data_IF_498195426083
#
_entry.id   IF_498195426083
#
_cell.length_a   1.000
_cell.length_b   1.000
_cell.length_c   1.000
_cell.angle_alpha   90.00
_cell.angle_beta   90.00
_cell.angle_gamma   90.00
#
_symmetry.space_group_name_H-M   'P 1'
#
loop_
_entity.id
_entity.type
_entity.pdbx_description
1 polymer ?
#
# COMPACT_ATOMS: atom_id res chain seq x y z
N UNK A 1 -58.55 -6.66 -51.14
CA UNK A 1 -58.14 -5.46 -49.91
C UNK A 1 -58.11 -6.52 -48.41
N UNK A 2 -58.13 -7.32 -48.50
CA UNK A 2 -58.20 -7.85 -46.89
C UNK A 2 -56.28 -8.84 -46.85
N UNK A 3 -56.10 -9.04 -47.96
CA UNK A 3 -54.57 -9.76 -47.52
C UNK A 3 -53.18 -8.57 -47.36
N UNK A 4 -54.07 -6.88 -48.14
CA UNK A 4 -52.62 -6.10 -47.55
C UNK A 4 -52.52 -6.03 -46.33
N UNK A 5 -54.43 -5.80 -46.17
CA UNK A 5 -54.06 -5.18 -44.46
C UNK A 5 -53.36 -6.47 -43.43
N UNK A 6 -53.45 -7.42 -43.85
CA UNK A 6 -52.85 -8.54 -42.63
C UNK A 6 -51.01 -8.71 -42.60
N UNK A 7 -50.71 -8.16 -44.05
CA UNK A 7 -49.02 -7.85 -44.12
C UNK A 7 -48.75 -6.71 -43.43
N UNK A 8 -49.44 -5.84 -43.66
CA UNK A 8 -49.12 -4.47 -42.87
C UNK A 8 -48.89 -4.40 -41.64
N UNK A 9 -49.85 -5.47 -40.59
CA UNK A 9 -50.75 -5.68 -39.67
C UNK A 9 -49.45 -6.94 -39.04
N UNK A 10 -48.63 -7.42 -39.61
CA UNK A 10 -48.00 -8.23 -39.09
C UNK A 10 -46.48 -7.39 -39.35
N UNK A 11 -46.50 -7.03 -40.30
CA UNK A 11 -45.04 -6.11 -40.18
C UNK A 11 -45.12 -4.82 -38.91
N UNK A 12 -46.63 -4.45 -38.71
CA UNK A 12 -46.29 -3.34 -37.27
C UNK A 12 -45.76 -4.30 -35.69
N UNK A 13 -46.33 -5.72 -35.55
CA UNK A 13 -46.28 -6.30 -34.82
C UNK A 13 -44.50 -6.74 -34.50
N UNK A 14 -44.36 -7.40 -36.05
CA UNK A 14 -42.70 -7.46 -35.78
C UNK A 14 -41.55 -6.07 -35.56
N UNK A 15 -42.16 -4.76 -35.99
CA UNK A 15 -41.41 -4.08 -35.51
C UNK A 15 -41.10 -3.34 -34.07
N UNK A 16 -42.78 -3.66 -33.53
CA UNK A 16 -42.72 -3.60 -31.67
C UNK A 16 -42.04 -4.51 -31.34
N UNK A 17 -41.82 -5.65 -31.95
CA UNK A 17 -41.36 -6.13 -31.06
C UNK A 17 -39.83 -6.44 -31.05
N UNK A 18 -39.41 -6.33 -32.41
CA UNK A 18 -37.96 -5.60 -32.78
C UNK A 18 -37.46 -4.33 -31.75
N UNK A 19 -38.17 -3.45 -32.15
CA UNK A 19 -37.94 -2.30 -31.09
C UNK A 19 -38.34 -2.28 -29.36
N UNK A 20 -38.83 -3.42 -28.74
CA UNK A 20 -38.92 -3.91 -27.40
C UNK A 20 -37.30 -4.71 -27.29
N UNK A 21 -37.05 -5.56 -28.13
CA UNK A 21 -35.45 -6.73 -28.30
C UNK A 21 -34.66 -5.27 -27.84
N UNK A 22 -34.39 -4.52 -29.05
CA UNK A 22 -33.20 -3.29 -29.34
C UNK A 22 -33.21 -2.75 -27.86
N UNK A 23 -34.92 -2.02 -27.34
CA UNK A 23 -34.71 -1.18 -25.80
C UNK A 23 -34.32 -2.11 -25.26
N UNK A 24 -34.29 -3.03 -24.79
CA UNK A 24 -34.13 -3.91 -23.61
C UNK A 24 -32.45 -4.38 -23.94
N UNK A 25 -32.17 -4.89 -25.03
CA UNK A 25 -30.57 -5.03 -25.63
C UNK A 25 -29.41 -3.75 -25.28
N UNK A 26 -30.13 -2.36 -25.24
CA UNK A 26 -29.63 -1.47 -25.15
C UNK A 26 -29.69 -0.58 -23.77
N UNK A 27 -30.32 -1.48 -22.82
CA UNK A 27 -30.64 -1.11 -21.74
C UNK A 27 -29.46 -2.03 -20.47
N UNK A 28 -29.46 -3.46 -21.21
CA UNK A 28 -28.58 -4.20 -20.57
C UNK A 28 -27.14 -3.46 -21.18
N UNK A 29 -26.43 -3.08 -22.35
CA UNK A 29 -25.84 -2.40 -22.81
C UNK A 29 -25.33 -1.36 -21.37
N UNK A 30 -26.47 -0.48 -21.39
CA UNK A 30 -26.18 0.70 -20.40
C UNK A 30 -26.13 -0.10 -18.79
N UNK A 31 -26.66 -0.93 -18.43
CA UNK A 31 -25.92 -1.36 -17.08
C UNK A 31 -25.16 -2.82 -16.75
N UNK A 32 -23.97 -2.61 -18.35
CA UNK A 32 -22.94 -3.07 -18.20
C UNK A 32 -21.75 -2.35 -19.01
N UNK A 33 -21.85 -0.99 -18.40
CA UNK A 33 -21.04 -0.09 -18.32
C UNK A 33 -20.59 0.09 -16.42
N UNK A 34 -19.43 -1.18 -16.64
CA UNK A 34 -19.29 -0.88 -14.70
C UNK A 34 -19.41 0.31 -14.02
N UNK A 35 -20.17 0.69 -12.88
CA UNK A 35 -20.37 1.68 -12.33
C UNK A 35 -18.53 1.87 -11.99
N UNK A 36 -17.77 3.43 -12.55
CA UNK A 36 -16.81 3.65 -12.07
C UNK A 36 -17.40 4.13 -10.88
N UNK A 37 -16.73 3.50 -9.72
CA UNK A 37 -16.86 3.73 -8.30
C UNK A 37 -16.44 5.56 -8.38
N UNK A 38 -16.55 6.77 -8.55
CA UNK A 38 -16.35 8.07 -8.27
C UNK A 38 -16.61 8.48 -7.12
N UNK A 39 -15.68 7.62 -6.52
CA UNK A 39 -15.45 7.94 -4.83
C UNK A 39 -13.70 7.95 -4.82
N UNK A 40 -13.14 8.31 -3.52
CA UNK A 40 -11.88 7.90 -3.40
C UNK A 40 -11.69 6.87 -2.40
N UNK A 41 -10.82 6.03 -2.82
CA UNK A 41 -10.51 4.70 -2.78
C UNK A 41 -9.80 4.83 -1.39
N UNK A 42 -9.49 6.05 -0.80
CA UNK A 42 -9.15 6.20 0.99
C UNK A 42 -9.52 7.70 1.15
N UNK A 43 -10.26 7.79 2.38
CA UNK A 43 -9.87 9.48 2.89
C UNK A 43 -8.39 10.14 2.55
N UNK A 44 -8.02 11.15 2.71
CA UNK A 44 -6.81 12.20 2.27
C UNK A 44 -6.29 11.82 3.98
N UNK A 45 -4.72 11.27 3.76
CA UNK A 45 -4.54 11.31 5.51
C UNK A 45 -2.72 12.17 5.09
N UNK A 46 -2.34 11.84 6.57
CA UNK A 46 -1.18 13.30 6.45
C UNK A 46 0.06 13.07 6.21
N UNK A 47 1.32 12.95 6.32
CA UNK A 47 2.69 12.73 6.06
C UNK A 47 3.79 14.07 5.88
N UNK A 48 4.54 13.10 6.60
CA UNK A 48 5.92 14.12 6.33
C UNK A 48 5.36 15.93 6.22
N UNK A 49 5.34 16.35 8.04
CA UNK A 49 5.06 17.48 8.32
C UNK A 49 6.98 18.30 8.42
N UNK A 50 7.01 19.58 8.00
CA UNK A 50 7.85 20.45 8.07
C UNK A 50 7.28 21.26 9.37
N UNK A 51 8.24 22.31 9.47
CA UNK A 51 7.96 23.30 10.06
C UNK A 51 6.45 24.20 9.62
N UNK A 52 6.37 24.33 7.93
CA UNK A 52 5.56 25.28 7.82
C UNK A 52 4.98 24.73 6.68
N UNK A 53 4.81 23.26 6.67
CA UNK A 53 3.98 22.23 5.73
C UNK A 53 3.65 21.25 6.10
N UNK A 54 2.55 20.20 5.18
CA UNK A 54 2.54 18.86 5.34
C UNK A 54 1.96 18.53 4.45
N UNK A 55 2.34 17.11 3.40
CA UNK A 55 2.07 16.51 2.90
C UNK A 55 0.77 16.05 2.94
N UNK A 56 -0.91 16.04 2.09
CA UNK A 56 -1.97 15.52 2.27
C UNK A 56 -2.11 14.59 1.15
N UNK A 57 -2.42 13.43 1.37
CA UNK A 57 -1.90 12.06 0.39
C UNK A 57 -3.76 11.47 0.34
N UNK A 58 -4.06 11.18 -0.92
CA UNK A 58 -4.66 10.10 -0.84
C UNK A 58 -5.06 8.92 -2.25
N UNK A 59 -5.80 8.33 -2.01
CA UNK A 59 -5.55 7.35 -3.39
C UNK A 59 -7.38 7.02 -4.06
N UNK A 60 -7.35 7.06 -5.50
CA UNK A 60 -8.61 6.75 -6.31
C UNK A 60 -8.22 5.58 -7.52
N UNK A 61 -9.34 4.75 -7.55
CA UNK A 61 -9.00 4.08 -9.02
C UNK A 61 -9.36 4.41 -10.90
N UNK A 62 -9.16 5.88 -10.12
CA UNK A 62 -9.06 6.71 -11.61
C UNK A 62 -7.71 7.84 -11.92
N UNK A 63 -6.94 8.40 -12.93
CA UNK A 63 -5.96 9.24 -12.43
C UNK A 63 -6.65 10.31 -12.65
N UNK A 64 -7.97 10.63 -12.62
CA UNK A 64 -8.21 11.89 -12.73
C UNK A 64 -8.11 13.18 -13.33
N UNK A 65 -8.48 14.34 -13.68
CA UNK A 65 -8.77 15.37 -14.94
C UNK A 65 -7.48 16.57 -13.87
N UNK A 66 -7.80 16.46 -12.41
CA UNK A 66 -7.48 17.56 -11.57
C UNK A 66 -7.78 17.15 -10.02
N UNK A 67 -6.67 17.23 -9.28
CA UNK A 67 -6.61 16.91 -8.47
C UNK A 67 -6.15 18.38 -7.29
N UNK A 68 -6.84 18.90 -5.78
CA UNK A 68 -6.60 19.65 -5.42
C UNK A 68 -6.89 19.24 -3.62
N UNK A 69 -6.26 20.29 -2.81
CA UNK A 69 -6.56 20.22 -1.58
C UNK A 69 -7.15 21.72 -1.23
N UNK A 70 -8.55 22.03 -0.65
CA UNK A 70 -8.98 23.20 -0.17
C UNK A 70 -8.52 22.84 1.36
N UNK A 71 -7.83 23.98 1.77
CA UNK A 71 -7.34 24.46 3.28
C UNK A 71 -7.65 26.17 3.68
N UNK A 72 -7.53 26.30 5.16
CA UNK A 72 -7.95 26.96 5.75
C UNK A 72 -9.17 27.81 6.51
N UNK A 73 -9.32 28.46 7.43
CA UNK A 73 -10.64 28.53 8.18
C UNK A 73 -11.92 28.36 7.65
N UNK A 74 -11.91 29.02 6.42
CA UNK A 74 -13.10 29.09 5.13
C UNK A 74 -12.63 27.88 4.23
N UNK A 75 -11.62 27.12 3.92
CA UNK A 75 -11.30 26.40 2.77
C UNK A 75 -10.73 27.51 1.50
N UNK A 76 -10.20 28.44 2.02
CA UNK A 76 -10.55 29.25 0.67
C UNK A 76 -9.18 29.26 -0.15
N UNK A 77 -7.58 28.83 0.64
CA UNK A 77 -6.94 28.18 -0.04
C UNK A 77 -6.57 27.09 -1.12
N UNK A 78 -6.10 27.26 -1.83
CA UNK A 78 -6.18 25.86 -2.48
C UNK A 78 -4.63 25.59 -3.32
N UNK A 79 -4.25 23.87 -2.99
CA UNK A 79 -3.37 23.91 -3.72
C UNK A 79 -3.31 22.38 -4.64
N UNK A 80 -2.94 22.56 -5.77
CA UNK A 80 -3.10 21.48 -6.77
C UNK A 80 -2.05 20.02 -6.43
N UNK A 81 -2.58 18.49 -6.64
CA UNK A 81 -1.75 17.65 -5.94
C UNK A 81 -1.27 17.13 -7.35
N UNK A 82 0.08 16.70 -7.17
CA UNK A 82 0.65 15.76 -8.33
C UNK A 82 -0.32 14.43 -7.87
N UNK A 83 -0.10 13.85 -9.50
CA UNK A 83 -0.46 12.13 -9.60
C UNK A 83 0.96 11.08 -9.98
N UNK A 84 0.51 10.40 -9.46
CA UNK A 84 1.78 8.86 -9.82
C UNK A 84 0.74 7.99 -9.66
N UNK A 85 0.92 6.89 -10.55
CA UNK A 85 0.33 5.44 -10.46
C UNK A 85 1.21 4.49 -9.46
N UNK A 86 0.48 3.84 -8.73
CA UNK A 86 1.38 2.74 -7.98
C UNK A 86 1.79 1.74 -8.88
N UNK A 87 3.00 0.98 -9.16
CA UNK A 87 3.46 0.24 -9.98
C UNK A 87 2.93 -1.07 -9.85
N UNK A 88 3.06 -1.99 -8.59
CA UNK A 88 2.92 -2.93 -8.27
C UNK A 88 1.61 -3.48 -7.78
N UNK A 89 0.94 -2.59 -7.36
CA UNK A 89 -0.52 -3.23 -6.90
C UNK A 89 -1.55 -4.03 -7.83
N UNK A 90 -1.32 -5.19 -7.43
CA UNK A 90 -2.08 -6.00 -8.18
C UNK A 90 -3.63 -6.76 -6.68
N UNK A 91 -4.52 -7.15 -7.59
CA UNK A 91 -5.15 -8.52 -7.16
C UNK A 91 -4.99 -10.59 -7.31
N UNK A 92 -5.75 -11.64 -6.91
CA UNK A 92 -5.20 -12.22 -7.55
C UNK A 92 -6.24 -13.34 -6.06
N UNK A 93 -6.62 -14.77 -6.90
CA UNK A 93 -7.65 -15.46 -6.39
C UNK A 93 -7.47 -15.42 -4.80
N UNK A 94 -6.29 -15.23 -4.16
CA UNK A 94 -6.89 -15.29 -1.99
C UNK A 94 -7.00 -13.78 -1.58
N UNK A 95 -7.33 -12.47 -3.11
CA UNK A 95 -8.06 -11.32 -2.54
C UNK A 95 -9.19 -10.98 -2.16
N UNK A 96 -9.44 -10.66 -1.14
CA UNK A 96 -11.04 -10.92 -0.43
C UNK A 96 -11.91 -9.56 -0.89
N UNK A 97 -12.19 -9.73 -2.70
CA UNK A 97 -13.11 -8.97 -3.25
C UNK A 97 -13.91 -9.45 -4.15
N UNK A 98 -14.50 -8.83 -4.74
CA UNK A 98 -15.50 -9.06 -5.62
C UNK A 98 -15.44 -9.50 -6.78
N UNK A 99 -15.15 -11.11 -7.32
CA UNK A 99 -14.78 -11.80 -8.38
C UNK A 99 -13.24 -11.50 -8.56
N UNK A 100 -12.56 -12.03 -7.42
CA UNK A 100 -11.30 -12.29 -7.39
C UNK A 100 -10.49 -12.79 -8.72
N UNK A 101 -9.69 -12.12 -9.76
CA UNK A 101 -8.82 -13.09 -10.65
C UNK A 101 -8.13 -14.03 -9.96
N UNK A 102 -7.63 -15.25 -11.15
CA UNK A 102 -7.72 -16.66 -10.77
C UNK A 102 -5.76 -16.51 -10.70
N UNK A 103 -5.13 -14.91 -11.20
CA UNK A 103 -4.07 -15.08 -10.97
C UNK A 103 -3.82 -13.29 -10.71
N UNK A 104 -2.63 -12.97 -10.66
CA UNK A 104 -1.99 -12.27 -10.11
C UNK A 104 -2.15 -10.97 -11.29
N UNK A 105 -3.09 -9.81 -11.17
CA UNK A 105 -3.74 -9.19 -12.22
C UNK A 105 -3.49 -7.71 -11.52
N UNK A 106 -2.63 -6.69 -12.21
CA UNK A 106 -2.98 -5.45 -12.34
C UNK A 106 -4.16 -4.66 -11.52
N UNK A 107 -4.10 -4.15 -10.65
CA UNK A 107 -5.22 -2.56 -10.31
C UNK A 107 -4.82 -1.62 -10.51
N UNK A 108 -5.47 -1.00 -10.53
CA UNK A 108 -4.91 0.31 -11.34
C UNK A 108 -5.29 1.67 -9.91
N UNK A 109 -4.08 1.84 -9.30
CA UNK A 109 -4.52 3.06 -8.33
C UNK A 109 -3.66 3.88 -8.50
N UNK A 110 -3.88 5.12 -8.39
CA UNK A 110 -3.91 6.00 -8.24
C UNK A 110 -3.45 6.98 -7.07
N UNK A 111 -2.26 7.13 -6.75
CA UNK A 111 -2.01 8.38 -5.78
C UNK A 111 -1.59 9.90 -6.13
N UNK A 112 -2.52 10.84 -5.27
CA UNK A 112 -2.17 11.78 -5.30
C UNK A 112 -1.81 12.72 -4.01
N UNK A 113 -0.91 13.76 -4.59
CA UNK A 113 -0.26 14.44 -3.28
C UNK A 113 -0.40 15.81 -3.59
N UNK A 114 -0.74 16.36 -2.77
CA UNK A 114 -0.62 18.22 -2.05
C UNK A 114 0.43 18.15 -0.89
N UNK A 115 1.24 19.28 -1.49
CA UNK A 115 1.95 20.13 -0.39
C UNK A 115 1.84 21.22 -0.14
N UNK A 116 0.71 21.32 1.43
CA UNK A 116 0.37 22.63 1.76
C UNK A 116 1.10 23.21 2.81
N UNK A 117 1.57 24.47 2.31
CA UNK A 117 2.54 25.49 2.92
C UNK A 117 2.13 26.58 3.90
N UNK A 118 2.84 27.12 4.20
CA UNK A 118 2.38 28.26 4.84
C UNK A 118 1.89 28.59 6.36
N UNK A 119 1.62 27.05 6.87
CA UNK A 119 1.03 26.74 8.37
C UNK A 119 1.47 27.31 9.19
N UNK A 120 0.93 27.66 10.31
CA UNK A 120 1.92 27.88 11.75
C UNK A 120 1.90 26.72 12.40
N UNK A 121 3.12 26.74 13.02
CA UNK A 121 3.08 25.84 13.96
C UNK A 121 2.17 25.59 15.23
N UNK A 122 2.02 24.45 16.30
CA UNK A 122 0.75 24.62 16.85
C UNK A 122 -0.94 24.86 16.37
N UNK A 123 -1.06 25.46 15.36
CA UNK A 123 -2.13 25.69 14.54
C UNK A 123 -2.71 24.56 13.84
N UNK A 124 -3.88 24.00 14.22
CA UNK A 124 -4.40 23.16 13.23
C UNK A 124 -5.33 23.85 12.25
N UNK A 125 -6.03 23.49 11.18
CA UNK A 125 -6.59 24.41 10.41
C UNK A 125 -7.44 23.17 9.38
N UNK A 126 -8.40 23.57 9.32
CA UNK A 126 -9.68 22.86 8.06
C UNK A 126 -8.95 22.50 6.82
N UNK A 127 -9.14 21.07 5.99
CA UNK A 127 -8.82 20.75 5.08
C UNK A 127 -9.86 20.06 4.16
N UNK A 128 -10.01 20.08 2.54
CA UNK A 128 -10.55 18.97 2.06
C UNK A 128 -9.90 18.60 0.80
N UNK A 129 -9.92 16.98 0.51
CA UNK A 129 -9.66 16.69 -0.79
C UNK A 129 -10.30 17.05 -1.35
N UNK A 130 -10.06 17.08 -2.89
CA UNK A 130 -11.13 17.66 -3.92
C UNK A 130 -10.41 16.59 -5.11
N UNK A 131 -11.23 15.43 -5.67
CA UNK A 131 -10.33 14.79 -7.16
C UNK A 131 -11.89 15.43 -7.94
N UNK A 132 -11.07 15.65 -9.50
CA UNK A 132 -11.78 15.70 -10.35
C UNK A 132 -11.90 14.36 -11.37
N UNK A 133 -13.15 13.97 -11.92
CA UNK A 133 -13.10 13.20 -13.49
C UNK A 133 -14.22 13.34 -13.97
N UNK A 134 -14.07 13.32 -14.93
CA UNK A 134 -15.65 14.35 -16.20
C UNK A 134 -16.08 15.21 -15.91
N UNK A 135 -14.99 16.48 -15.06
CA UNK A 135 -15.52 17.53 -14.47
C UNK A 135 -16.12 17.59 -13.24
N UNK A 136 -16.76 16.39 -13.36
CA UNK A 136 -17.47 16.20 -12.02
C UNK A 136 -16.63 15.91 -10.59
N UNK A 137 -16.87 16.93 -9.41
CA UNK A 137 -16.19 16.70 -8.49
C UNK A 137 -16.67 15.97 -7.51
N UNK A 138 -15.25 15.37 -6.43
CA UNK A 138 -15.54 14.01 -6.08
C UNK A 138 -14.40 14.20 -4.89
N UNK A 139 -15.75 15.00 -3.08
CA UNK A 139 -14.79 15.62 -2.30
C UNK A 139 -15.08 15.15 -1.01
N UNK A 140 -13.79 14.54 -0.86
CA UNK A 140 -13.79 14.37 1.28
C UNK A 140 -14.70 15.04 1.94
N UNK A 141 -14.54 14.35 3.37
CA UNK A 141 -15.49 15.33 4.31
C UNK A 141 -14.10 16.34 4.71
N UNK A 142 -14.14 17.26 5.39
CA UNK A 142 -13.21 17.86 6.21
C UNK A 142 -12.64 17.65 7.10
N UNK A 143 -11.42 17.83 7.21
CA UNK A 143 -10.49 17.10 8.58
C UNK A 143 -9.72 18.67 8.41
N UNK A 144 -8.68 18.24 10.20
CA UNK A 144 -7.69 19.54 9.93
C UNK A 144 -6.61 18.77 9.78
N UNK A 145 -5.43 19.57 9.48
CA UNK A 145 -4.07 19.29 9.53
C UNK A 145 -3.43 20.49 10.04
N UNK A 146 -2.03 20.43 10.84
CA UNK A 146 -1.16 21.40 11.12
C UNK A 146 0.26 20.85 10.46
N UNK A 147 1.27 21.64 11.07
CA UNK A 147 2.52 21.98 10.53
C UNK A 147 3.00 20.78 11.46
N UNK A 148 4.37 20.47 12.09
CA UNK A 148 5.26 20.28 12.77
C UNK A 148 4.86 21.16 13.91
N UNK A 149 4.79 20.24 15.41
CA UNK A 149 4.66 20.76 16.28
C UNK A 149 6.24 21.23 17.15
N UNK A 150 5.84 22.67 17.40
CA UNK A 150 7.12 23.13 18.32
C UNK A 150 7.65 22.30 19.42
N UNK A 151 9.11 22.46 19.53
CA UNK A 151 9.68 21.45 20.76
C UNK A 151 8.37 21.30 22.02
N UNK A 152 8.28 22.72 22.72
CA UNK A 152 8.04 22.76 23.85
C UNK A 152 6.48 22.69 24.13
N UNK A 153 5.76 21.84 22.76
CA UNK A 153 4.17 21.15 22.47
C UNK A 153 3.67 19.59 22.91
N UNK A 154 3.16 19.82 24.18
CA UNK A 154 2.82 18.79 24.74
C UNK A 154 1.65 17.68 23.69
N UNK A 155 2.74 16.77 23.37
CA UNK A 155 2.02 15.82 21.90
C UNK A 155 1.08 14.52 22.76
N UNK A 156 0.49 13.96 21.91
CA UNK A 156 0.15 12.51 22.05
C UNK A 156 0.23 11.84 20.69
N UNK A 157 0.97 10.78 20.98
CA UNK A 157 1.52 10.13 19.89
C UNK A 157 1.06 8.49 20.38
N UNK A 158 0.49 8.06 18.90
CA UNK A 158 -0.46 6.82 18.82
C UNK A 158 1.12 5.79 18.28
N UNK A 159 1.49 4.95 19.23
CA UNK A 159 1.78 3.88 18.79
C UNK A 159 1.30 2.56 18.70
N UNK A 160 1.11 1.60 17.36
CA UNK A 160 0.50 0.94 17.26
C UNK A 160 1.37 0.04 15.90
N UNK A 161 1.19 -0.93 15.56
CA UNK A 161 2.06 -1.97 14.51
C UNK A 161 1.30 -3.45 14.47
N UNK A 162 1.80 -3.94 13.67
CA UNK A 162 1.08 -5.49 13.45
C UNK A 162 -0.15 -4.96 13.31
N UNK A 163 -0.65 -4.51 12.22
CA UNK A 163 -2.18 -4.37 11.88
C UNK A 163 -3.12 -5.79 11.26
N UNK A 164 -1.64 -5.64 9.83
CA UNK A 164 -2.33 -7.19 8.77
C UNK A 164 -3.94 -7.63 8.82
N UNK A 165 -4.71 -6.59 9.28
CA UNK A 165 -5.51 -6.73 8.92
C UNK A 165 -6.05 -7.90 10.14
N UNK A 166 -5.44 -7.90 11.29
CA UNK A 166 -6.68 -8.75 12.02
C UNK A 166 -7.40 -8.34 13.11
N UNK A 167 -8.42 -9.20 13.52
CA UNK A 167 -9.78 -9.25 13.77
C UNK A 167 -9.75 -7.88 14.77
N UNK A 168 -8.91 -7.83 15.83
CA UNK A 168 -8.34 -6.97 16.78
C UNK A 168 -8.24 -5.30 16.43
N UNK A 169 -7.87 -5.37 15.25
CA UNK A 169 -7.03 -4.11 14.74
C UNK A 169 -8.41 -2.89 14.65
N UNK A 170 -9.58 -3.36 14.07
CA UNK A 170 -10.68 -2.09 13.92
C UNK A 170 -11.14 -1.96 15.04
N UNK A 171 -10.98 -3.10 16.01
CA UNK A 171 -11.96 -3.05 17.64
C UNK A 171 -11.01 -1.68 18.45
N UNK A 172 -9.40 -2.04 18.44
CA UNK A 172 -8.97 -1.13 18.94
C UNK A 172 -8.62 0.00 18.60
N UNK A 173 -8.70 0.19 17.24
CA UNK A 173 -8.17 1.82 16.74
C UNK A 173 -9.52 2.68 17.12
N UNK A 174 -10.71 1.87 17.17
CA UNK A 174 -12.17 2.70 17.14
C UNK A 174 -12.34 3.00 19.01
N UNK A 175 -11.40 2.79 20.05
CA UNK A 175 -11.01 2.85 20.98
C UNK A 175 -10.16 4.34 21.06
N UNK A 176 -9.78 4.19 20.15
CA UNK A 176 -8.53 5.36 20.35
C UNK A 176 -9.19 6.99 20.73
N UNK A 177 -9.82 7.59 19.81
CA UNK A 177 -10.61 8.40 19.78
C UNK A 177 -11.29 8.60 20.94
N UNK A 178 -12.14 8.23 21.21
CA UNK A 178 -12.90 8.12 22.80
C UNK A 178 -12.11 8.00 24.00
N UNK A 179 -10.91 7.50 23.91
CA UNK A 179 -9.88 7.42 25.17
C UNK A 179 -8.94 8.24 25.18
N UNK A 180 -8.36 9.05 24.19
CA UNK A 180 -7.61 9.80 24.47
C UNK A 180 -7.35 11.15 23.70
N UNK A 181 -8.64 11.39 23.44
CA UNK A 181 -8.79 12.19 22.00
C UNK A 181 -7.91 12.20 20.80
N UNK A 182 -7.86 13.25 19.85
CA UNK A 182 -7.14 13.00 18.65
C UNK A 182 -5.64 13.20 19.29
N UNK A 183 -4.89 12.51 18.30
CA UNK A 183 -3.31 12.37 18.60
C UNK A 183 -3.07 13.31 17.70
N UNK A 184 -1.53 13.48 17.81
CA UNK A 184 -0.89 14.45 17.16
C UNK A 184 0.47 13.67 16.13
N UNK A 185 0.58 12.36 16.33
CA UNK A 185 1.20 11.86 15.12
C UNK A 185 0.81 10.23 15.82
N UNK A 186 1.15 9.60 14.51
CA UNK A 186 0.72 7.86 14.16
C UNK A 186 2.47 7.79 13.95
N UNK A 187 2.92 6.31 14.80
CA UNK A 187 4.16 5.92 14.79
C UNK A 187 3.62 4.52 14.67
N UNK A 188 4.21 4.25 13.55
CA UNK A 188 3.88 3.00 12.93
C UNK A 188 4.97 1.65 12.66
N UNK A 189 5.61 1.04 13.50
CA UNK A 189 6.85 0.16 12.73
C UNK A 189 6.35 -1.01 12.62
N UNK A 190 6.11 -1.58 11.57
CA UNK A 190 5.94 -2.33 10.33
C UNK A 190 4.87 -2.83 10.74
N UNK A 191 4.97 -3.82 9.63
CA UNK A 191 3.67 -4.80 9.33
C UNK A 191 1.84 -4.65 9.02
N UNK A 192 1.82 -3.73 8.37
CA UNK A 192 1.08 -2.24 7.87
C UNK A 192 -0.29 -3.48 7.67
N UNK A 193 0.10 -4.21 6.30
CA UNK A 193 -0.78 -5.60 5.85
C UNK A 193 -0.17 -6.58 5.55
N UNK A 194 -0.97 -7.91 5.21
CA UNK A 194 -0.04 -9.10 5.15
C UNK A 194 0.56 -9.42 3.67
N UNK A 195 0.33 -8.42 2.73
CA UNK A 195 1.04 -8.86 1.45
C UNK A 195 0.88 -7.52 1.14
N UNK A 196 2.07 -6.68 0.51
CA UNK A 196 1.97 -5.46 0.35
C UNK A 196 1.66 -5.08 -1.11
N UNK A 197 2.33 -6.02 -2.38
CA UNK A 197 1.67 -5.69 -3.47
C UNK A 197 -0.25 -5.82 -3.72
N UNK A 198 -1.08 -6.65 -2.64
CA UNK A 198 -2.21 -6.96 -2.78
C UNK A 198 -2.98 -5.22 -2.35
N UNK A 199 -3.43 -4.54 -3.25
CA UNK A 199 -4.10 -3.50 -2.98
C UNK A 199 -5.43 -3.87 -2.49
N UNK A 200 -6.06 -4.42 -2.20
CA UNK A 200 -7.37 -4.50 -1.27
C UNK A 200 -7.34 -4.71 -0.02
N UNK A 201 -6.05 -5.39 0.36
CA UNK A 201 -5.50 -5.03 1.80
C UNK A 201 -5.27 -3.84 2.24
N UNK A 202 -4.72 -2.97 1.05
CA UNK A 202 -4.86 -1.42 1.48
C UNK A 202 -5.83 -1.01 2.24
N UNK A 203 -7.38 -0.88 1.08
CA UNK A 203 -8.13 -0.16 0.73
C UNK A 203 -9.40 -0.51 1.15
N UNK A 204 -9.80 -1.93 0.36
CA UNK A 204 -11.24 -2.49 -0.02
C UNK A 204 -11.16 -3.62 0.37
N UNK A 205 -10.74 -4.39 1.36
CA UNK A 205 -10.87 -5.97 1.67
C UNK A 205 -11.88 -5.96 2.60
N UNK A 206 -12.92 -7.20 1.96
CA UNK A 206 -14.34 -7.17 1.99
C UNK A 206 -14.02 -8.67 3.52
N UNK A 207 -13.24 -8.48 4.07
CA UNK A 207 -13.63 -9.07 5.37
C UNK A 207 -13.93 -7.94 6.45
N UNK A 208 -13.50 -6.23 5.64
CA UNK A 208 -13.97 -5.16 6.64
C UNK A 208 -12.26 -4.45 7.47
N UNK A 209 -11.63 -5.39 7.51
CA UNK A 209 -10.30 -5.18 7.79
C UNK A 209 -9.18 -4.45 7.15
N UNK A 210 -9.49 -3.86 6.07
CA UNK A 210 -8.02 -2.91 5.08
C UNK A 210 -7.33 -2.12 6.07
N UNK A 211 -6.11 -1.42 5.61
CA UNK A 211 -5.22 -0.59 6.54
C UNK A 211 -6.18 0.84 6.70
N UNK A 212 -5.99 1.24 5.47
CA UNK A 212 -6.56 2.65 5.26
C UNK A 212 -8.20 2.53 6.24
N UNK A 213 -8.50 2.03 5.94
CA UNK A 213 -10.58 2.11 6.43
C UNK A 213 -10.52 1.83 7.75
N UNK A 214 -9.27 0.49 8.52
CA UNK A 214 -9.35 0.96 9.92
C UNK A 214 -8.87 2.26 10.36
N UNK A 215 -7.64 3.07 10.15
CA UNK A 215 -7.30 4.31 10.35
C UNK A 215 -8.00 5.15 9.92
N UNK A 216 -9.09 5.53 9.21
CA UNK A 216 -9.79 6.50 8.45
C UNK A 216 -11.20 6.66 9.40
N UNK A 217 -11.56 5.52 10.07
CA UNK A 217 -13.10 5.26 10.59
C UNK A 217 -13.88 4.33 9.45
N UNK A 218 -13.88 3.74 9.12
CA UNK A 218 -14.04 3.24 7.42
C UNK A 218 -14.71 1.37 7.74
N UNK A 219 -13.57 0.80 8.66
CA UNK A 219 -13.59 -0.19 8.64
C UNK A 219 -14.92 -1.04 8.43
N UNK A 220 -14.85 -2.13 8.42
CA UNK A 220 -16.44 -2.81 8.48
C UNK A 220 -16.28 -4.22 9.12
N UNK A 221 -15.24 -4.50 10.20
CA UNK A 221 -14.68 -5.56 10.32
C UNK A 221 -16.03 -6.46 11.63
N UNK A 222 -16.41 -7.67 11.16
CA UNK A 222 -17.29 -8.32 11.97
C UNK A 222 -16.88 -9.12 12.79
N UNK A 223 -17.03 -8.90 14.58
CA UNK A 223 -16.83 -9.61 15.50
C UNK A 223 -17.90 -10.32 16.30
N UNK A 224 -18.25 -11.61 16.40
CA UNK A 224 -18.85 -12.03 17.23
C UNK A 224 -18.02 -12.56 18.32
N UNK A 225 -18.91 -12.54 19.75
CA UNK A 225 -18.96 -12.78 21.08
C UNK A 225 -20.29 -12.89 21.29
N UNK A 226 -20.70 -14.36 22.44
CA UNK A 226 -21.48 -14.90 23.09
C UNK A 226 -22.93 -14.55 22.13
N UNK A 227 -23.28 -15.15 21.08
CA UNK A 227 -23.78 -14.89 20.11
C UNK A 227 -24.19 -13.36 19.42
N UNK A 228 -23.78 -12.10 20.07
CA UNK A 228 -23.68 -10.83 19.65
C UNK A 228 -22.73 -10.47 18.67
N UNK A 229 -23.13 -9.93 17.11
CA UNK A 229 -22.42 -9.56 16.13
C UNK A 229 -22.28 -7.99 15.95
N UNK A 230 -20.91 -7.27 16.70
CA UNK A 230 -20.71 -6.33 16.58
C UNK A 230 -19.48 -5.72 15.16
N UNK A 231 -19.98 -4.64 14.82
CA UNK A 231 -19.27 -4.26 13.45
C UNK A 231 -18.16 -3.49 14.22
N UNK A 232 -17.24 -3.16 13.99
CA UNK A 232 -16.48 -2.36 14.34
C UNK A 232 -15.73 -1.38 12.84
N UNK A 233 -15.91 -0.40 13.38
CA UNK A 233 -15.03 0.95 11.95
C UNK A 233 -14.00 1.29 11.56
N UNK A 234 -13.44 0.90 13.07
CA UNK A 234 -11.88 1.76 13.57
C UNK A 234 -11.81 3.13 13.93
N UNK A 235 -10.80 3.80 13.55
CA UNK A 235 -10.71 4.96 14.09
C UNK A 235 -10.41 6.26 13.31
N UNK A 236 -10.84 7.12 13.16
CA UNK A 236 -10.58 8.53 12.35
C UNK A 236 -9.18 9.26 12.71
N UNK A 237 -8.77 8.71 12.40
CA UNK A 237 -7.32 9.19 12.99
C UNK A 237 -6.14 9.80 11.88
N UNK A 238 -5.47 8.97 10.94
CA UNK A 238 -4.72 9.84 9.58
C UNK A 238 -5.47 10.80 9.09
N UNK A 239 -6.12 11.00 9.00
CA UNK A 239 -6.70 11.75 8.90
C UNK A 239 -6.72 13.56 9.16
N UNK A 240 -5.82 13.27 10.38
CA UNK A 240 -5.50 14.41 11.59
C UNK A 240 -4.60 14.35 12.24
N UNK A 241 -3.67 13.16 11.84
CA UNK A 241 -2.49 13.06 12.74
C UNK A 241 -1.46 12.46 11.70
N UNK A 242 -0.10 13.15 11.22
CA UNK A 242 0.78 12.56 10.42
C UNK A 242 0.94 10.91 10.65
N UNK A 243 1.34 10.02 9.60
CA UNK A 243 1.71 8.78 9.86
C UNK A 243 3.16 8.69 9.49
N UNK A 244 4.05 7.54 10.47
CA UNK A 244 5.45 7.87 10.53
C UNK A 244 5.63 6.11 10.59
N UNK A 245 5.50 5.56 8.99
CA UNK A 245 5.60 3.56 9.15
C UNK A 245 6.70 3.50 8.91
N UNK A 246 7.43 2.60 9.55
CA UNK A 246 8.68 1.58 9.36
C UNK A 246 8.25 0.41 8.03
N UNK A 247 9.46 0.02 7.81
CA UNK A 247 9.25 -1.25 6.74
C UNK A 247 9.23 -2.26 7.85
N UNK A 248 8.77 -3.53 8.07
CA UNK A 248 7.94 -4.71 8.31
C UNK A 248 8.79 -5.76 7.92
N UNK A 249 8.75 -6.62 8.04
CA UNK A 249 8.55 -7.80 6.97
C UNK A 249 7.20 -8.25 5.86
N UNK A 250 6.19 -7.93 6.66
CA UNK A 250 5.20 -8.19 5.27
C UNK A 250 5.21 -6.93 4.39
N UNK A 251 6.08 -5.61 4.51
CA UNK A 251 6.38 -4.66 3.11
C UNK A 251 7.44 -5.12 2.70
N UNK A 252 7.98 -6.69 2.56
CA UNK A 252 8.96 -6.65 1.88
C UNK A 252 7.88 -7.99 0.53
N UNK A 253 7.33 -7.69 -0.41
CA UNK A 253 7.36 -8.31 -1.45
C UNK A 253 8.63 -9.15 -2.29
N UNK A 254 8.69 -10.83 -2.19
CA UNK A 254 9.29 -11.19 -3.01
C UNK A 254 9.68 -10.84 -4.06
N UNK A 255 9.84 -12.31 -5.39
CA UNK A 255 10.20 -12.32 -6.78
C UNK A 255 8.97 -12.80 -7.43
N UNK A 256 8.83 -11.64 -8.47
CA UNK A 256 7.69 -11.64 -9.26
C UNK A 256 7.23 -12.93 -10.05
N UNK A 257 5.58 -13.41 -10.21
CA UNK A 257 5.61 -14.85 -10.34
C UNK A 257 4.38 -15.14 -11.23
N UNK A 258 3.85 -15.98 -11.82
CA UNK A 258 2.73 -16.00 -12.40
C UNK A 258 1.63 -16.64 -11.48
N UNK A 259 1.77 -17.30 -10.20
CA UNK A 259 1.32 -18.02 -9.72
C UNK A 259 0.02 -17.30 -8.23
N UNK A 260 0.61 -16.94 -7.40
CA UNK A 260 -0.28 -15.68 -5.82
C UNK A 260 0.62 -14.89 -5.55
N UNK A 261 0.15 -13.77 -5.55
CA UNK A 261 1.20 -13.01 -4.30
C UNK A 261 1.61 -13.35 -3.27
N UNK A 262 0.39 -14.52 -2.80
CA UNK A 262 0.83 -14.76 -1.62
C UNK A 262 2.51 -15.53 -1.86
N UNK A 263 2.44 -16.69 -2.72
CA UNK A 263 3.71 -17.26 -3.18
C UNK A 263 5.20 -16.21 -3.36
N UNK A 264 4.41 -15.32 -4.51
CA UNK A 264 5.52 -14.44 -4.51
C UNK A 264 6.15 -14.19 -2.82
N UNK A 265 5.09 -13.49 -2.12
CA UNK A 265 5.36 -12.93 -0.76
C UNK A 265 6.57 -14.03 0.34
N UNK A 266 6.03 -14.86 -0.19
CA UNK A 266 6.74 -16.09 0.39
C UNK A 266 8.03 -16.82 -0.34
N UNK A 267 8.42 -16.14 -1.54
CA UNK A 267 9.79 -16.02 -2.38
C UNK A 267 10.47 -14.93 -2.30
N UNK A 268 11.02 -14.04 -1.09
CA UNK A 268 12.12 -13.31 -1.52
C UNK A 268 13.58 -13.80 -1.58
N UNK A 269 14.37 -12.80 -2.28
CA UNK A 269 15.91 -13.25 -3.34
C UNK A 269 16.78 -12.22 -2.76
N UNK A 270 17.90 -11.98 -2.19
CA UNK A 270 18.29 -10.87 -2.15
C UNK A 270 18.93 -10.23 -3.45
N UNK A 271 18.73 -8.95 -3.57
CA UNK A 271 19.20 -8.47 -4.91
C UNK A 271 20.79 -8.71 -5.73
N UNK A 272 21.63 -8.64 -4.72
CA UNK A 272 22.75 -9.92 -5.16
C UNK A 272 22.78 -10.77 -6.35
N UNK A 273 22.20 -11.73 -5.21
CA UNK A 273 21.52 -13.31 -6.02
C UNK A 273 21.05 -13.35 -7.14
N UNK A 274 20.16 -12.28 -6.80
CA UNK A 274 19.48 -12.00 -8.50
C UNK A 274 20.55 -11.09 -9.69
N UNK A 275 21.27 -10.28 -8.78
CA UNK A 275 22.39 -9.88 -9.95
C UNK A 275 23.33 -11.01 -10.44
N UNK A 276 23.91 -11.85 -9.75
CA UNK A 276 24.42 -12.68 -9.96
C UNK A 276 24.05 -14.28 -11.55
N UNK A 277 22.39 -14.33 -11.05
CA UNK A 277 22.02 -15.15 -11.79
C UNK A 277 22.25 -14.02 -13.18
N UNK A 278 21.41 -12.77 -13.20
CA UNK A 278 21.26 -12.20 -14.66
C UNK A 278 22.20 -12.17 -15.01
N UNK A 279 23.90 -11.85 -14.64
CA UNK A 279 25.29 -12.21 -14.96
C UNK A 279 25.50 -13.12 -15.41
N UNK A 280 25.25 -14.44 -15.08
CA UNK A 280 25.77 -15.49 -15.49
C UNK A 280 24.70 -15.94 -16.88
N UNK A 281 23.28 -15.28 -16.87
CA UNK A 281 21.84 -15.61 -18.12
C UNK A 281 21.88 -14.47 -19.01
N UNK A 282 22.79 -13.41 -18.80
CA UNK A 282 22.64 -12.23 -19.63
C UNK A 282 22.39 -12.11 -21.10
N UNK A 283 23.58 -13.18 -21.71
CA UNK A 283 22.65 -13.41 -23.21
C UNK A 283 21.64 -13.81 -23.74
N UNK A 284 21.03 -14.58 -22.75
CA UNK A 284 19.82 -15.11 -22.97
C UNK A 284 18.44 -14.24 -22.30
N UNK A 285 18.69 -13.76 -21.27
CA UNK A 285 17.28 -12.31 -21.03
C UNK A 285 17.88 -11.16 -21.13
N UNK A 286 18.62 -10.60 -21.63
CA UNK A 286 18.97 -9.68 -22.08
C UNK A 286 20.08 -9.23 -23.39
N UNK A 287 20.28 -10.37 -24.88
CA UNK A 287 20.81 -9.83 -26.10
C UNK A 287 21.19 -8.79 -26.18
N UNK A 288 20.32 -7.62 -26.22
CA UNK A 288 20.77 -6.20 -26.33
C UNK A 288 21.26 -5.50 -25.66
N UNK A 289 21.71 -5.53 -24.34
CA UNK A 289 22.22 -5.41 -23.60
C UNK A 289 21.69 -3.96 -22.50
N UNK A 290 20.57 -3.81 -23.06
CA UNK A 290 19.53 -2.79 -22.20
C UNK A 290 19.57 -2.71 -21.07
N UNK A 291 20.09 -1.18 -20.70
CA UNK A 291 20.57 -0.95 -18.65
C UNK A 291 19.04 -1.34 -18.27
N UNK A 292 17.97 -0.89 -19.20
CA UNK A 292 16.14 -1.37 -18.36
C UNK A 292 16.25 -2.16 -17.86
N UNK A 293 16.10 -3.48 -19.11
CA UNK A 293 15.44 -4.64 -19.03
C UNK A 293 16.49 -5.15 -18.18
N UNK A 294 17.98 -5.09 -18.06
CA UNK A 294 18.74 -5.40 -16.60
C UNK A 294 18.15 -5.09 -15.39
N UNK A 295 17.95 -3.70 -15.13
CA UNK A 295 17.37 -3.24 -14.22
C UNK A 295 15.66 -4.03 -13.64
N UNK A 296 14.96 -3.89 -14.32
CA UNK A 296 13.49 -4.19 -14.29
C UNK A 296 13.74 -6.28 -13.95
N UNK A 297 14.31 -7.07 -14.77
CA UNK A 297 14.59 -8.56 -14.96
C UNK A 297 15.54 -8.52 -12.89
N UNK A 298 16.93 -7.64 -12.78
CA UNK A 298 17.05 -8.09 -11.01
C UNK A 298 15.72 -7.66 -9.86
N UNK A 299 15.23 -6.81 -10.70
CA UNK A 299 14.47 -5.77 -9.85
C UNK A 299 12.88 -6.78 -9.66
N UNK A 300 12.25 -7.69 -10.57
CA UNK A 300 11.62 -8.30 -10.50
C UNK A 300 12.35 -10.17 -9.81
N UNK A 301 13.27 -9.95 -9.86
CA UNK A 301 13.74 -11.61 -9.49
C UNK A 301 14.38 -11.10 -8.32
N UNK A 302 14.30 -10.24 -7.43
CA UNK A 302 14.94 -9.88 -6.41
C UNK A 302 13.17 -9.36 -5.33
N UNK A 303 13.52 -9.11 -3.64
CA UNK A 303 12.61 -8.59 -2.77
C UNK A 303 12.38 -7.28 -3.17
N UNK A 304 11.73 -6.49 -2.73
CA UNK A 304 11.37 -5.10 -2.95
C UNK A 304 10.52 -4.66 -2.14
N UNK A 305 10.49 -3.31 -1.59
CA UNK A 305 9.43 -2.45 -1.04
C UNK A 305 8.67 -1.18 -1.80
N UNK A 306 8.65 -1.45 -2.85
CA UNK A 306 8.21 -0.61 -4.21
C UNK A 306 6.91 -0.10 -3.43
N UNK A 307 5.63 -1.03 -3.66
CA UNK A 307 4.18 -0.89 -2.74
C UNK A 307 4.62 0.44 -1.62
N UNK A 308 5.85 -0.28 -0.84
CA UNK A 308 5.30 0.82 0.74
C UNK A 308 6.23 2.74 0.28
N UNK A 309 7.47 2.27 -0.62
CA UNK A 309 7.57 3.72 -0.86
C UNK A 309 6.84 3.93 -1.89
N UNK A 310 5.90 3.36 -2.94
CA UNK A 310 4.97 4.76 -3.58
C UNK A 310 3.69 5.06 -2.65
N UNK A 311 3.58 4.41 -1.52
CA UNK A 311 2.28 4.66 -0.93
C UNK A 311 2.38 5.82 -0.15
N UNK A 312 3.98 6.07 0.68
CA UNK A 312 4.36 6.81 1.54
C UNK A 312 5.49 7.80 1.17
N UNK A 313 5.07 9.12 1.59
CA UNK A 313 5.82 10.12 1.55
C UNK A 313 6.58 10.08 3.06
N UNK A 314 8.27 9.94 2.82
CA UNK A 314 8.54 10.27 3.86
C UNK A 314 9.98 10.70 3.38
N UNK A 315 10.68 10.72 4.68
CA UNK A 315 12.09 11.55 4.68
C UNK A 315 13.05 10.67 3.80
N UNK A 316 13.69 11.29 2.29
CA UNK A 316 14.38 10.38 1.33
C UNK A 316 15.63 10.78 0.78
N UNK A 317 16.37 11.66 1.64
CA UNK A 317 17.98 12.34 2.20
C UNK A 317 18.81 11.07 2.54
N UNK A 318 18.36 10.01 3.08
CA UNK A 318 19.29 9.29 3.66
C UNK A 318 19.91 8.43 2.19
N UNK A 319 21.11 7.55 2.30
CA UNK A 319 21.12 6.19 1.69
C UNK A 319 20.21 5.48 0.93
N UNK A 320 19.66 5.02 2.16
CA UNK A 320 18.03 4.28 1.86
C UNK A 320 17.39 4.96 1.32
N UNK A 321 17.46 6.10 0.45
CA UNK A 321 15.88 6.74 0.42
C UNK A 321 14.68 6.57 1.47
N UNK A 322 13.46 5.62 0.91
CA UNK A 322 12.29 5.89 2.05
C UNK A 322 12.08 4.82 2.60
N UNK A 323 13.26 3.58 3.13
CA UNK A 323 13.40 2.66 3.25
C UNK A 323 13.69 2.96 4.51
N UNK A 324 14.78 3.93 5.37
CA UNK A 324 14.89 4.28 6.84
C UNK A 324 15.07 5.17 6.67
N UNK A 325 14.74 6.17 7.85
CA UNK A 325 14.98 7.93 7.66
C UNK A 325 14.71 8.05 9.19
N UNK A 326 15.26 9.54 9.48
CA UNK A 326 15.76 10.06 11.18
C UNK A 326 14.61 11.31 10.86
N UNK A 327 13.29 11.78 11.80
CA UNK A 327 13.00 13.10 11.33
C UNK A 327 13.25 13.70 12.76
N UNK A 328 12.40 14.87 12.98
CA UNK A 328 12.27 15.27 14.31
C UNK A 328 10.95 15.81 14.41
N UNK A 329 9.88 15.48 15.54
CA UNK A 329 8.49 15.83 15.55
C UNK A 329 8.35 16.65 17.22
N UNK A 330 8.23 17.99 17.50
CA UNK A 330 8.42 18.25 18.67
C UNK A 330 9.34 18.30 19.46
N UNK A 331 9.87 17.58 20.34
CA UNK A 331 11.08 17.60 21.47
C UNK A 331 11.58 15.89 20.56
N UNK A 332 10.65 15.26 19.82
CA UNK A 332 10.93 14.03 19.63
C UNK A 332 11.77 13.94 18.11
N UNK A 333 12.93 12.95 18.62
CA UNK A 333 13.96 12.46 17.48
C UNK A 333 13.29 10.95 17.09
N UNK A 334 12.76 10.62 15.99
CA UNK A 334 12.06 9.72 15.72
C UNK A 334 13.23 8.94 14.53
N UNK A 335 13.86 7.59 14.81
CA UNK A 335 14.82 6.89 13.95
C UNK A 335 13.78 5.88 13.34
N UNK A 336 13.65 5.83 11.86
CA UNK A 336 13.18 4.48 11.57
C UNK A 336 14.23 3.99 10.71
N UNK A 337 14.61 2.14 11.22
CA UNK A 337 15.55 1.99 10.86
C UNK A 337 14.84 0.32 9.49
N UNK A 338 15.24 0.04 8.67
CA UNK A 338 14.93 -0.75 8.29
C UNK A 338 15.61 -2.34 8.89
N UNK A 339 14.86 -3.12 9.45
CA UNK A 339 15.74 -4.20 9.94
C UNK A 339 14.80 -5.49 10.01
N UNK A 340 14.13 -5.81 9.15
CA UNK A 340 13.14 -6.51 8.97
C UNK A 340 14.26 -8.46 8.21
N UNK A 341 14.06 -8.94 8.97
CA UNK A 341 14.14 -10.71 8.61
C UNK A 341 12.59 -11.07 7.90
N UNK A 342 13.10 -12.08 6.73
CA UNK A 342 11.92 -12.88 6.35
C UNK A 342 11.32 -13.68 7.56
N UNK A 343 10.23 -13.43 7.79
CA UNK A 343 9.79 -15.09 8.81
C UNK A 343 9.85 -16.33 8.00
N UNK A 344 10.39 -17.24 8.64
CA UNK A 344 10.07 -18.76 7.95
C UNK A 344 9.58 -19.89 9.29
N UNK A 345 9.03 -20.47 8.60
CA UNK A 345 8.37 -21.57 9.65
C UNK A 345 9.45 -22.38 10.39
N UNK A 346 9.52 -23.25 11.41
CA UNK A 346 10.51 -24.07 11.89
C UNK A 346 10.24 -25.44 12.03
N UNK A 347 9.73 -25.86 10.38
CA UNK A 347 8.98 -27.04 10.42
C UNK A 347 10.43 -28.14 8.99
N UNK A 348 10.37 -28.88 10.39
CA UNK A 348 11.93 -30.08 9.84
C UNK A 348 11.37 -30.93 8.84
N UNK A 349 9.87 -31.36 7.52
CA UNK A 349 9.80 -31.63 6.79
C UNK A 349 10.36 -31.79 5.58
N UNK A 350 10.61 -32.61 4.92
CA UNK A 350 11.37 -33.21 3.60
C UNK A 350 11.26 -32.17 2.85
N UNK A 351 10.08 -31.66 2.63
CA UNK A 351 9.08 -30.72 1.43
C UNK A 351 9.16 -29.41 2.13
N UNK A 352 9.60 -28.60 3.25
CA UNK A 352 9.80 -27.65 3.90
C UNK A 352 10.65 -26.94 3.80
N UNK A 353 10.38 -26.00 3.52
CA UNK A 353 11.49 -24.43 3.17
C UNK A 353 11.41 -23.58 4.30
N UNK A 354 12.14 -23.89 4.76
CA UNK A 354 11.56 -23.59 6.81
C UNK A 354 12.68 -22.82 7.23
N UNK A 355 13.03 -22.49 8.41
CA UNK A 355 14.19 -21.53 8.97
C UNK A 355 15.38 -22.23 8.99
N UNK A 356 15.19 -23.73 9.09
CA UNK A 356 16.86 -24.27 9.50
C UNK A 356 17.03 -25.14 7.88
N UNK A 357 16.20 -24.61 7.03
CA UNK A 357 16.57 -26.12 5.99
C UNK A 357 15.69 -25.50 4.58
N UNK A 358 16.22 -25.55 3.36
CA UNK A 358 15.59 -25.89 2.42
C UNK A 358 14.88 -27.35 2.13
N UNK A 359 14.41 -27.39 1.39
CA UNK A 359 13.15 -28.78 0.65
C UNK A 359 14.34 -29.82 0.53
N UNK A 360 14.09 -30.78 0.46
CA UNK A 360 15.31 -31.36 -0.03
C UNK A 360 15.15 -31.90 -1.76
N UNK A 361 14.32 -31.66 -2.26
CA UNK A 361 14.39 -31.55 -3.71
C UNK A 361 15.06 -30.43 -4.19
N UNK A 362 15.04 -29.23 -3.41
CA UNK A 362 16.57 -27.44 -3.91
C UNK A 362 17.36 -27.89 -3.50
N UNK A 363 17.88 -29.09 -2.92
CA UNK A 363 18.88 -28.96 -2.02
C UNK A 363 20.40 -28.30 -3.28
N UNK A 364 20.40 -29.02 -4.35
CA UNK A 364 20.93 -28.75 -4.96
C UNK A 364 20.89 -28.23 -6.11
N UNK A 365 19.96 -26.85 -6.03
CA UNK A 365 19.59 -25.96 -7.07
C UNK A 365 19.38 -24.85 -6.06
N UNK A 366 20.71 -23.96 -6.05
CA UNK A 366 20.17 -23.22 -5.25
C UNK A 366 19.52 -21.54 -5.78
N UNK A 367 18.96 -21.80 -7.47
CA UNK A 367 17.96 -21.03 -7.87
C UNK A 367 16.51 -20.84 -7.12
N UNK A 368 16.08 -22.09 -6.46
CA UNK A 368 14.91 -23.00 -6.30
C UNK A 368 14.93 -22.40 -4.31
N UNK A 369 16.43 -21.98 -3.58
CA UNK A 369 16.19 -21.27 -2.73
C UNK A 369 15.61 -20.25 -2.40
N UNK A 370 14.98 -20.07 -1.01
CA UNK A 370 14.61 -18.60 -0.74
C UNK A 370 14.79 -18.18 0.92
N UNK A 371 15.91 -17.38 1.03
CA UNK A 371 17.02 -16.76 2.04
C UNK A 371 16.04 -16.33 2.92
N UNK A 372 16.21 -16.52 4.28
CA UNK A 372 15.51 -15.99 5.27
C UNK A 372 16.46 -16.16 6.76
N UNK A 373 16.44 -15.78 7.65
CA UNK A 373 16.19 -15.67 8.92
C UNK A 373 17.86 -16.35 9.88
N UNK A 374 18.88 -16.78 8.95
CA UNK A 374 19.85 -17.71 9.51
C UNK A 374 20.60 -17.68 8.53
N UNK A 375 22.04 -18.00 9.21
CA UNK A 375 23.46 -17.41 8.86
C UNK A 375 23.91 -19.14 8.42
N UNK A 376 23.96 -19.49 7.26
CA UNK A 376 23.86 -20.94 6.78
C UNK A 376 25.52 -20.96 6.26
N UNK A 377 26.45 -20.71 7.31
CA UNK A 377 28.16 -20.99 7.60
C UNK A 377 28.75 -22.20 7.26
N UNK A 378 28.06 -23.29 7.60
CA UNK A 378 28.82 -24.39 8.36
C UNK A 378 27.84 -25.43 7.38
N UNK A 379 27.65 -25.43 6.40
CA UNK A 379 27.13 -26.67 5.34
C UNK A 379 26.79 -26.33 3.48
N UNK A 380 27.70 -25.32 3.47
CA UNK A 380 27.30 -25.18 2.12
C UNK A 380 28.43 -24.17 1.78
N UNK A 381 29.81 -24.30 1.23
CA UNK A 381 30.93 -23.14 1.08
C UNK A 381 30.41 -22.11 0.52
N UNK A 382 29.57 -21.41 0.19
CA UNK A 382 29.55 -20.33 -0.45
C UNK A 382 27.91 -19.73 -0.05
N UNK A 383 27.33 -19.69 1.14
CA UNK A 383 26.42 -18.87 1.24
C UNK A 383 26.66 -17.78 1.82
N UNK A 384 27.48 -16.51 1.53
CA UNK A 384 27.98 -15.29 1.85
C UNK A 384 26.65 -14.30 1.59
N UNK A 385 26.10 -14.60 0.28
CA UNK A 385 25.24 -13.73 -0.15
C UNK A 385 23.89 -14.06 -0.28
N UNK A 386 23.40 -15.39 0.79
CA UNK A 386 22.18 -15.32 1.20
C UNK A 386 21.93 -14.44 2.36
N UNK A 387 22.76 -13.52 2.60
CA UNK A 387 22.35 -12.58 4.19
C UNK A 387 21.49 -11.64 3.51
N UNK A 388 20.40 -11.64 4.51
CA UNK A 388 19.16 -10.10 3.91
C UNK A 388 20.37 -9.04 4.71
N UNK A 389 20.93 -9.31 5.68
CA UNK A 389 21.44 -7.74 5.95
C UNK A 389 22.52 -8.10 6.87
N UNK A 390 23.45 -6.71 7.50
CA UNK A 390 24.65 -6.61 8.16
C UNK A 390 23.73 -6.64 9.85
N UNK A 391 24.18 -6.84 10.88
CA UNK A 391 23.65 -6.77 12.49
C UNK A 391 23.24 -5.21 11.90
N UNK A 392 22.74 -5.08 12.99
CA UNK A 392 21.51 -3.81 13.91
C UNK A 392 23.15 -2.90 14.24
N UNK A 393 24.38 -3.64 15.27
CA UNK A 393 25.52 -3.00 15.80
C UNK A 393 26.37 -2.13 14.59
N UNK A 394 25.95 -2.94 13.25
CA UNK A 394 26.94 -2.39 12.49
C UNK A 394 26.74 -1.23 11.73
N UNK A 395 25.46 -1.09 11.76
CA UNK A 395 24.39 -0.02 11.21
C UNK A 395 24.49 0.79 12.29
N UNK A 396 24.65 0.84 13.45
CA UNK A 396 24.69 2.09 13.89
C UNK A 396 25.86 2.44 14.57
N UNK A 397 27.35 1.59 14.42
CA UNK A 397 28.67 2.05 14.46
C UNK A 397 28.71 3.00 12.98
N UNK A 398 28.16 2.71 12.13
CA UNK A 398 28.40 3.53 10.62
C UNK A 398 27.77 4.59 10.68
N UNK A 399 26.53 4.67 11.21
CA UNK A 399 25.93 5.59 11.65
C UNK A 399 26.78 6.81 12.91
N UNK A 400 27.69 6.35 13.69
CA UNK A 400 27.84 7.65 15.26
C UNK A 400 29.29 7.87 14.69
N UNK A 401 30.00 6.91 13.29
CA UNK A 401 31.39 7.10 12.93
C UNK A 401 31.10 8.23 11.61
N UNK A 402 29.70 8.61 10.90
CA UNK A 402 29.11 9.58 9.81
C UNK A 402 29.24 10.48 10.41
N UNK A 403 29.02 10.70 11.62
CA UNK A 403 28.79 12.62 12.08
C UNK A 403 29.73 12.71 11.99
N UNK A 404 30.37 13.95 11.14
CA UNK A 404 31.84 14.96 11.63
C UNK A 404 31.43 15.11 12.99
N UNK A 405 32.57 15.46 13.68
CA UNK A 405 32.93 15.98 15.10
C UNK A 405 32.66 17.12 14.70
N UNK A 406 31.62 17.84 15.42
CA UNK A 406 31.15 19.46 16.04
C UNK A 406 32.62 20.00 15.90
N UNK A 407 33.37 20.96 14.84
CA UNK A 407 34.04 22.07 15.32
C UNK A 407 34.22 23.10 15.62
#
# INVERSE_FOLDING_TARGET
MKIAKLVLMSLTIVALIAINYLSMTSAQEKLTKTAQNNSLLSDPFLQLPTETSINVVWFTEFEGDRHLVKYGEQLEQKVTATTSKLSRTREDADSQIDNPPTRPTPRNIWRHEAIVKGLTPNQRVPYQAVSFQNQQAIESKVFTLASQPTADQSLKILLTSDHQLMPMTAANLAKITPTVGQVDAVFLPGDLVNIPDRASEWFDDRRGGAFFPGLQGKASYELERDGTTTTYQGGEIIQHAPLFPAVGNHEVMGKTSLETLRKEFGNPLPRQVATEFYQQNAGTINPAQEPQTKADWIKNNSFNTDTYEEIFSLPNNSPGGKRYYATTFGNIRLISLYVTNIWRGDSLKADAKGKYKESQADLDNPQAWVCGDYDMKDYVPNLSGCRIYKPIWKVILEWFTATPSPN
#
